data_IF_887797901637
#
_entry.id   IF_887797901637
#
_cell.length_a   1.000
_cell.length_b   1.000
_cell.length_c   1.000
_cell.angle_alpha   90.00
_cell.angle_beta   90.00
_cell.angle_gamma   90.00
#
_symmetry.space_group_name_H-M   'P 1'
#
loop_
_entity.id
_entity.type
_entity.pdbx_description
1 polymer ?
#
# COMPACT_ATOMS: atom_id res chain seq x y z
N UNK A 1 -26.30 48.41 -8.71
CA UNK A 1 -27.42 47.65 -7.97
C UNK A 1 -27.46 46.42 -8.73
N UNK A 2 -26.81 44.93 -8.74
CA UNK A 2 -26.93 44.01 -9.23
C UNK A 2 -28.51 43.11 -9.54
N UNK A 3 -29.38 43.35 -10.70
CA UNK A 3 -30.59 43.39 -10.67
C UNK A 3 -30.64 41.77 -10.35
N UNK A 4 -31.93 40.94 -9.63
CA UNK A 4 -32.72 40.43 -9.02
C UNK A 4 -32.00 38.89 -9.11
N UNK A 5 -32.19 38.40 -10.88
CA UNK A 5 -31.53 37.85 -11.71
C UNK A 5 -29.94 37.11 -11.74
N UNK A 6 -29.39 38.42 -11.69
CA UNK A 6 -27.78 38.33 -11.41
C UNK A 6 -27.65 37.70 -9.86
N UNK A 7 -27.97 38.09 -8.92
CA UNK A 7 -27.86 37.71 -7.71
C UNK A 7 -28.45 36.20 -7.65
N UNK A 8 -29.40 35.66 -8.28
CA UNK A 8 -29.74 34.63 -8.05
C UNK A 8 -28.75 33.34 -9.06
N UNK A 9 -28.77 33.68 -9.97
CA UNK A 9 -26.85 33.64 -10.95
C UNK A 9 -25.96 32.89 -10.03
N UNK A 10 -25.42 33.79 -9.34
CA UNK A 10 -24.53 33.96 -8.81
C UNK A 10 -25.01 32.90 -7.64
N UNK A 11 -25.99 32.77 -6.49
CA UNK A 11 -25.97 31.64 -5.69
C UNK A 11 -26.18 30.55 -6.17
N UNK A 12 -26.70 30.23 -7.62
CA UNK A 12 -27.20 28.66 -7.89
C UNK A 12 -25.55 28.65 -8.27
N UNK A 13 -24.51 29.00 -9.06
CA UNK A 13 -23.44 29.19 -9.43
C UNK A 13 -22.18 28.53 -8.17
N UNK A 14 -23.02 29.31 -6.74
CA UNK A 14 -21.82 28.73 -5.77
C UNK A 14 -22.29 27.46 -5.33
N UNK A 15 -23.50 27.53 -5.43
CA UNK A 15 -24.12 25.83 -4.90
C UNK A 15 -23.38 24.58 -5.67
N UNK A 16 -23.46 24.97 -7.10
CA UNK A 16 -23.06 23.80 -8.10
C UNK A 16 -21.38 23.48 -7.94
N UNK A 17 -21.04 24.84 -7.75
CA UNK A 17 -19.57 24.39 -7.03
C UNK A 17 -18.57 23.30 -5.57
N UNK A 18 -19.87 23.97 -4.55
CA UNK A 18 -19.56 23.47 -3.70
C UNK A 18 -20.26 21.84 -3.51
N UNK A 19 -21.08 21.86 -4.46
CA UNK A 19 -21.73 20.28 -4.42
C UNK A 19 -20.45 19.69 -5.54
N UNK A 20 -20.13 19.93 -6.35
CA UNK A 20 -19.01 19.20 -7.06
C UNK A 20 -17.62 19.12 -6.30
N UNK A 21 -17.21 20.16 -5.74
CA UNK A 21 -16.60 19.98 -4.65
C UNK A 21 -16.41 18.64 -3.53
N UNK A 22 -17.54 18.60 -2.80
CA UNK A 22 -18.06 17.75 -1.74
C UNK A 22 -18.14 16.28 -2.13
N UNK A 23 -18.28 16.05 -3.59
CA UNK A 23 -18.82 14.68 -4.41
C UNK A 23 -17.26 14.15 -4.98
N UNK A 24 -16.43 15.32 -5.57
CA UNK A 24 -14.93 14.58 -6.19
C UNK A 24 -14.04 14.22 -4.40
N UNK A 25 -14.25 14.53 -3.35
CA UNK A 25 -13.19 13.78 -2.60
C UNK A 25 -13.54 12.36 -2.17
N UNK A 26 -14.27 11.78 -3.15
CA UNK A 26 -14.47 9.82 -3.27
C UNK A 26 -13.61 9.15 -3.73
N UNK A 27 -12.51 10.01 -4.75
CA UNK A 27 -11.46 9.55 -5.39
C UNK A 27 -10.42 9.46 -3.93
N UNK A 28 -10.59 9.31 -2.61
CA UNK A 28 -9.05 8.46 -2.02
C UNK A 28 -8.77 7.30 -2.88
N UNK A 29 -7.98 7.07 -3.32
CA UNK A 29 -7.18 5.91 -3.66
C UNK A 29 -7.46 4.85 -2.12
N UNK A 30 -8.35 3.84 -2.64
CA UNK A 30 -8.09 2.87 -1.71
C UNK A 30 -6.94 1.71 -1.85
N UNK A 31 -5.78 2.39 -1.69
CA UNK A 31 -4.71 1.66 -1.13
C UNK A 31 -5.19 0.77 -0.02
N UNK A 32 -5.75 -0.41 -0.03
CA UNK A 32 -5.63 -0.98 0.58
C UNK A 32 -3.99 -1.72 1.13
N UNK A 33 -3.59 -1.14 2.20
CA UNK A 33 -2.42 -1.60 2.79
C UNK A 33 -2.44 -2.29 3.34
N UNK A 34 -2.58 -3.66 2.88
CA UNK A 34 -1.51 -5.02 2.89
C UNK A 34 0.02 -4.52 2.87
N UNK A 35 0.74 -5.10 3.87
CA UNK A 35 2.42 -4.50 3.40
C UNK A 35 2.41 -4.83 1.82
N UNK A 36 2.51 -3.61 0.90
CA UNK A 36 3.40 -4.02 -0.38
C UNK A 36 4.50 -4.15 -0.57
N UNK A 37 5.06 -5.98 0.03
CA UNK A 37 6.30 -6.71 0.31
C UNK A 37 6.90 -6.50 -1.48
N UNK A 38 8.10 -5.36 -1.75
CA UNK A 38 9.04 -5.57 -2.77
C UNK A 38 9.95 -6.50 -2.50
N UNK A 39 10.19 -7.16 -3.71
CA UNK A 39 11.43 -8.17 -3.47
C UNK A 39 12.45 -7.48 -3.70
N UNK A 40 13.87 -7.76 -2.76
CA UNK A 40 14.17 -7.42 -2.65
C UNK A 40 15.92 -8.27 -3.39
N UNK A 41 15.87 -9.31 -2.95
CA UNK A 41 16.46 -10.45 -3.43
C UNK A 41 16.15 -11.77 -3.11
N UNK A 42 17.28 -12.79 -3.66
CA UNK A 42 17.43 -14.17 -3.03
C UNK A 42 18.60 -14.45 -3.04
N UNK A 43 18.76 -15.56 -2.12
CA UNK A 43 20.04 -16.31 -1.89
C UNK A 43 20.20 -17.93 -1.66
N UNK A 44 20.81 -18.69 -2.08
CA UNK A 44 20.72 -20.19 -1.52
C UNK A 44 22.11 -20.68 -1.26
N UNK A 45 22.11 -22.06 -0.49
CA UNK A 45 23.41 -22.16 -0.07
C UNK A 45 23.11 -23.79 0.66
N UNK A 46 23.68 -24.64 0.09
CA UNK A 46 23.04 -25.77 0.08
C UNK A 46 21.78 -25.91 -0.01
N UNK A 47 21.12 -26.85 0.92
CA UNK A 47 19.83 -27.64 1.38
C UNK A 47 18.78 -25.81 1.52
N UNK A 48 19.61 -24.63 1.67
CA UNK A 48 18.56 -23.70 2.42
C UNK A 48 18.32 -22.90 1.29
N UNK A 49 17.55 -21.85 1.42
CA UNK A 49 16.94 -21.09 0.35
C UNK A 49 16.51 -20.03 1.10
N UNK A 50 16.78 -18.62 0.64
CA UNK A 50 16.39 -16.85 1.64
C UNK A 50 16.07 -16.11 0.82
N UNK A 51 14.57 -15.55 0.72
CA UNK A 51 14.28 -14.69 0.40
C UNK A 51 13.94 -13.28 1.31
N UNK A 52 14.38 -12.08 0.33
CA UNK A 52 14.01 -10.56 1.00
C UNK A 52 13.24 -9.81 0.55
N UNK A 53 12.41 -9.38 1.30
CA UNK A 53 11.38 -8.25 0.87
C UNK A 53 11.17 -7.02 1.59
N UNK A 54 11.26 -5.72 0.95
CA UNK A 54 10.75 -4.40 2.24
C UNK A 54 9.39 -4.12 1.62
N UNK A 55 9.09 -3.33 2.99
CA UNK A 55 7.80 -2.84 3.26
C UNK A 55 8.26 -1.33 2.86
N UNK A 56 8.20 -0.36 1.94
CA UNK A 56 8.66 1.14 1.67
C UNK A 56 7.62 1.54 2.51
N UNK A 57 6.61 1.93 3.24
CA UNK A 57 5.33 2.22 3.52
C UNK A 57 6.13 2.13 5.27
N UNK A 58 6.42 0.99 6.07
CA UNK A 58 6.60 0.64 7.23
C UNK A 58 7.78 1.05 7.46
N UNK A 59 8.50 0.84 6.76
CA UNK A 59 10.29 0.70 6.32
C UNK A 59 10.68 -0.71 7.33
N UNK A 60 9.72 -1.81 6.94
CA UNK A 60 10.38 -2.96 7.18
C UNK A 60 10.72 -4.01 6.54
N UNK A 61 11.81 -4.84 6.69
CA UNK A 61 12.09 -6.12 5.94
C UNK A 61 11.85 -7.37 6.49
N UNK A 62 11.28 -7.86 5.22
CA UNK A 62 10.83 -9.71 5.67
C UNK A 62 12.23 -10.36 5.08
N UNK A 63 12.72 -11.56 6.12
CA UNK A 63 13.45 -12.71 5.35
C UNK A 63 12.60 -13.99 5.59
N UNK A 64 12.40 -14.79 4.71
CA UNK A 64 11.84 -16.28 4.94
C UNK A 64 12.95 -16.75 4.19
N UNK A 65 13.03 -17.91 5.08
CA UNK A 65 13.92 -19.24 4.72
C UNK A 65 13.41 -20.60 4.91
N UNK A 66 13.36 -21.47 3.83
CA UNK A 66 13.17 -22.44 3.70
C UNK A 66 13.93 -23.47 5.18
N UNK A 67 13.10 -23.86 5.48
CA UNK A 67 13.45 -25.00 6.76
C UNK A 67 13.44 -26.78 5.87
N UNK A 68 14.71 -26.98 6.23
CA UNK A 68 14.62 -28.63 5.74
C UNK A 68 14.76 -29.68 7.09
N UNK A 69 14.13 -30.58 6.75
CA UNK A 69 14.49 -32.00 7.48
C UNK A 69 15.47 -33.01 6.88
N UNK A 70 16.23 -33.51 7.86
CA UNK A 70 17.66 -34.45 7.24
C UNK A 70 16.30 -35.64 6.60
N UNK A 71 16.78 -35.83 5.47
CA UNK A 71 16.24 -37.55 4.81
C UNK A 71 14.84 -36.79 4.19
N UNK A 72 14.35 -35.76 4.13
CA UNK A 72 12.72 -35.61 3.77
C UNK A 72 13.02 -34.09 2.70
N UNK A 73 13.77 -33.19 2.46
CA UNK A 73 13.76 -32.15 1.91
C UNK A 73 13.89 -30.66 2.54
N UNK A 74 12.67 -29.64 1.91
CA UNK A 74 12.10 -29.19 2.49
C UNK A 74 10.90 -29.25 3.63
N UNK A 75 11.01 -28.64 4.37
CA UNK A 75 9.92 -28.86 5.33
C UNK A 75 8.95 -27.88 5.94
N UNK A 76 9.34 -26.65 5.71
CA UNK A 76 8.86 -25.76 5.66
C UNK A 76 9.38 -24.25 5.40
N UNK A 77 8.85 -23.13 5.56
CA UNK A 77 9.36 -21.99 5.75
C UNK A 77 9.12 -20.92 6.83
N UNK A 78 10.34 -20.29 7.60
CA UNK A 78 10.55 -19.44 8.66
C UNK A 78 10.48 -18.19 8.13
N UNK A 79 9.42 -17.13 8.53
CA UNK A 79 9.63 -16.11 7.99
C UNK A 79 10.22 -15.09 8.85
N UNK A 80 11.05 -14.27 9.07
CA UNK A 80 10.95 -12.96 10.22
C UNK A 80 11.05 -11.58 9.85
N UNK A 81 10.57 -10.66 10.29
CA UNK A 81 10.05 -9.09 10.19
C UNK A 81 11.32 -8.38 11.10
N UNK A 82 11.60 -7.42 10.26
CA UNK A 82 12.69 -6.54 11.42
C UNK A 82 12.27 -5.34 10.76
N UNK A 83 13.05 -4.19 11.47
CA UNK A 83 12.61 -2.85 11.30
C UNK A 83 13.95 -2.17 10.73
N UNK A 84 13.80 -1.88 9.32
CA UNK A 84 14.94 -0.87 8.92
C UNK A 84 15.34 0.32 9.33
N UNK A 85 16.68 0.28 9.55
CA UNK A 85 17.06 1.57 10.27
C UNK A 85 17.09 3.07 9.69
#
# INVERSE_FOLDING_TARGET
>A
MPTRNLRILMAAAITTIGAAAFWSTSARSQINASPSWIPIGVSSSGTTSTAWFHEPSSRQALACQTETTPGSGITGVKCVVARLP
#
